data_IF_471854889031
#
_entry.id   IF_471854889031
#
_cell.length_a   1.000
_cell.length_b   1.000
_cell.length_c   1.000
_cell.angle_alpha   90.00
_cell.angle_beta   90.00
_cell.angle_gamma   90.00
#
_symmetry.space_group_name_H-M   'P 1'
#
loop_
_entity.id
_entity.type
_entity.pdbx_description
1 polymer ?
#
# COMPACT_ATOMS: atom_id res chain seq x y z
N UNK A 1 37.76 32.05 -7.81
CA UNK A 1 37.59 31.22 -6.88
C UNK A 1 36.72 30.49 -7.86
N UNK A 2 37.13 29.43 -8.37
CA UNK A 2 36.97 28.36 -9.24
C UNK A 2 36.29 27.08 -7.83
N UNK A 3 34.78 27.36 -7.63
CA UNK A 3 34.23 26.58 -6.68
C UNK A 3 34.21 25.04 -7.39
N UNK A 4 35.04 23.54 -7.01
CA UNK A 4 35.04 22.79 -7.54
C UNK A 4 33.73 22.54 -7.40
N UNK A 5 33.23 21.70 -8.52
CA UNK A 5 31.76 21.09 -8.65
C UNK A 5 31.74 19.88 -7.58
N UNK A 6 30.86 19.36 -6.65
CA UNK A 6 30.81 18.43 -5.67
C UNK A 6 30.91 17.10 -6.74
N UNK A 7 31.66 16.06 -6.19
CA UNK A 7 31.59 15.05 -7.02
C UNK A 7 30.20 14.03 -6.20
N UNK A 8 29.52 13.73 -7.39
CA UNK A 8 28.33 12.76 -6.67
C UNK A 8 28.48 11.44 -6.82
N UNK A 9 28.55 10.72 -5.70
CA UNK A 9 29.02 9.12 -5.55
C UNK A 9 28.10 8.26 -5.75
N UNK A 10 27.51 7.83 -5.99
CA UNK A 10 26.13 6.78 -5.98
C UNK A 10 26.82 5.45 -5.75
N UNK A 11 26.09 4.79 -4.64
CA UNK A 11 26.70 3.90 -4.38
C UNK A 11 27.46 3.53 -3.84
N UNK A 12 27.37 4.58 -2.79
CA UNK A 12 28.54 4.47 -1.38
C UNK A 12 28.72 3.13 -0.54
N UNK A 13 29.45 2.47 -0.24
CA UNK A 13 29.60 1.33 1.17
C UNK A 13 28.28 1.40 2.03
N UNK A 14 27.93 2.77 2.29
CA UNK A 14 27.14 2.78 3.32
C UNK A 14 25.69 2.55 2.64
N UNK A 15 25.51 2.70 1.41
CA UNK A 15 23.97 2.54 0.51
C UNK A 15 24.25 1.01 0.01
N UNK A 16 25.37 1.07 -0.15
CA UNK A 16 25.35 -1.00 -0.62
C UNK A 16 24.85 -1.44 0.89
N UNK A 17 25.75 -1.32 2.03
CA UNK A 17 25.50 -1.76 3.04
C UNK A 17 23.88 -1.87 3.39
N UNK A 18 23.07 -0.72 3.16
CA UNK A 18 21.88 -0.45 3.24
C UNK A 18 20.78 -1.56 2.33
N UNK A 19 21.53 -1.21 0.82
CA UNK A 19 20.79 -2.42 0.16
C UNK A 19 20.89 -4.15 0.67
N UNK A 20 21.90 -4.26 1.30
CA UNK A 20 22.43 -5.72 1.47
C UNK A 20 21.29 -5.66 2.69
N UNK A 21 21.01 -5.14 3.50
CA UNK A 21 19.89 -4.97 4.82
C UNK A 21 18.68 -4.75 4.20
N UNK A 22 18.15 -4.42 3.59
CA UNK A 22 16.51 -4.28 3.00
C UNK A 22 16.47 -5.74 2.17
N UNK A 23 16.81 -5.84 1.43
CA UNK A 23 17.26 -7.56 0.97
C UNK A 23 17.29 -8.52 1.91
N UNK A 24 17.70 -8.28 2.86
CA UNK A 24 18.19 -9.64 3.76
C UNK A 24 16.73 -9.32 5.10
N UNK A 25 16.05 -8.17 4.81
CA UNK A 25 14.97 -7.88 5.93
C UNK A 25 13.74 -8.75 4.98
N UNK A 26 13.31 -8.57 3.88
CA UNK A 26 12.60 -8.75 3.25
C UNK A 26 12.43 -10.61 3.09
N UNK A 27 13.80 -10.79 2.91
CA UNK A 27 14.11 -12.64 2.77
C UNK A 27 13.29 -12.90 4.69
N UNK A 28 13.52 -12.29 5.11
CA UNK A 28 13.28 -12.62 6.86
C UNK A 28 11.73 -12.66 7.33
N UNK A 29 11.26 -11.77 6.17
CA UNK A 29 9.61 -10.98 6.36
C UNK A 29 8.82 -11.76 5.34
N UNK A 30 9.63 -12.84 4.32
CA UNK A 30 9.31 -13.55 3.78
C UNK A 30 9.02 -15.19 4.25
N UNK A 31 9.77 -15.46 4.91
CA UNK A 31 10.02 -16.68 5.59
C UNK A 31 9.49 -16.68 7.09
N UNK A 32 9.25 -15.24 7.52
CA UNK A 32 8.42 -15.45 8.91
C UNK A 32 7.24 -15.91 8.75
N UNK A 33 6.26 -16.12 7.84
CA UNK A 33 4.98 -17.41 7.98
C UNK A 33 5.10 -18.54 7.95
N UNK A 34 6.08 -19.13 7.48
CA UNK A 34 7.02 -20.54 8.33
C UNK A 34 7.08 -20.94 9.56
N UNK A 35 7.58 -19.94 10.48
CA UNK A 35 7.69 -19.95 11.53
C UNK A 35 6.61 -19.25 12.67
N UNK A 36 6.02 -18.70 12.03
CA UNK A 36 5.20 -18.15 13.41
C UNK A 36 3.70 -18.30 13.09
N UNK A 37 2.94 -18.02 14.39
CA UNK A 37 1.53 -18.66 14.30
C UNK A 37 0.42 -17.84 13.61
N UNK A 38 -0.59 -18.25 12.81
CA UNK A 38 -1.11 -17.35 12.24
C UNK A 38 -1.87 -16.25 12.54
N UNK A 39 -1.94 -16.10 13.91
CA UNK A 39 -2.41 -14.97 14.90
C UNK A 39 -1.09 -13.84 14.79
N UNK A 40 0.00 -14.22 14.82
CA UNK A 40 1.15 -13.38 14.67
C UNK A 40 1.18 -13.02 13.23
N UNK A 41 1.14 -13.78 12.49
CA UNK A 41 1.28 -13.07 10.84
C UNK A 41 -0.28 -12.26 10.70
N UNK A 42 -1.24 -12.27 11.24
CA UNK A 42 -2.20 -10.98 10.97
C UNK A 42 -2.11 -10.40 12.03
N UNK A 43 -1.81 -10.01 12.93
CA UNK A 43 -1.39 -8.67 13.87
C UNK A 43 -0.32 -8.28 13.34
N UNK A 44 0.74 -8.70 12.43
CA UNK A 44 1.96 -8.40 11.72
C UNK A 44 1.35 -7.29 10.68
N UNK A 45 0.70 -8.24 9.50
CA UNK A 45 -0.06 -7.57 8.51
C UNK A 45 -0.69 -6.57 8.69
N UNK A 46 -1.79 -6.53 10.09
CA UNK A 46 -2.52 -5.16 10.42
C UNK A 46 -1.22 -4.18 10.96
N UNK A 47 -0.26 -4.61 11.64
CA UNK A 47 0.61 -3.43 11.99
C UNK A 47 0.71 -2.54 10.83
N UNK A 48 1.62 -3.60 10.02
CA UNK A 48 2.19 -2.96 8.30
C UNK A 48 1.04 -2.08 7.44
N UNK A 49 -0.44 -2.53 7.10
CA UNK A 49 -1.38 -1.93 6.90
C UNK A 49 -1.57 -0.23 7.67
N UNK A 50 -1.62 -0.40 8.63
CA UNK A 50 -1.34 0.68 9.79
C UNK A 50 -0.33 1.89 9.62
N UNK A 51 0.87 0.94 9.66
CA UNK A 51 2.50 1.77 9.10
C UNK A 51 2.38 2.60 7.71
N UNK A 52 1.69 1.82 6.67
CA UNK A 52 2.04 2.28 5.58
C UNK A 52 0.30 3.29 5.22
N UNK A 53 -0.52 3.35 6.07
CA UNK A 53 -1.82 4.59 5.81
C UNK A 53 -1.11 5.55 6.53
N UNK A 54 -0.49 5.33 7.84
CA UNK A 54 0.44 6.58 8.57
C UNK A 54 1.29 7.26 7.11
N UNK A 55 2.28 6.65 6.24
CA UNK A 55 3.40 6.53 5.55
C UNK A 55 2.46 7.36 4.24
N UNK A 56 1.49 6.96 4.04
CA UNK A 56 0.94 7.61 2.77
C UNK A 56 0.46 8.77 3.14
N UNK A 57 0.03 9.31 4.70
CA UNK A 57 -0.62 10.22 4.54
C UNK A 57 0.42 11.58 5.08
N UNK A 58 1.55 10.90 5.71
CA UNK A 58 2.44 11.99 5.63
C UNK A 58 2.93 12.04 4.08
N UNK A 59 3.26 11.25 3.38
CA UNK A 59 3.62 11.62 1.98
C UNK A 59 2.31 12.50 0.95
N UNK A 60 1.22 12.12 1.36
CA UNK A 60 -0.17 12.80 0.55
C UNK A 60 0.20 14.11 0.94
N UNK A 61 -0.27 14.30 2.18
CA UNK A 61 -1.12 15.75 2.75
C UNK A 61 0.75 16.34 3.13
N UNK A 62 1.55 15.44 3.77
CA UNK A 62 2.44 16.42 4.80
C UNK A 62 3.49 16.61 2.99
N UNK A 63 3.60 16.05 2.28
CA UNK A 63 5.05 16.65 0.95
C UNK A 63 4.25 16.69 -0.34
N UNK A 64 3.65 15.93 -0.69
CA UNK A 64 2.51 15.55 -1.93
C UNK A 64 1.12 17.52 -2.06
N UNK A 65 1.10 17.80 -0.93
CA UNK A 65 -0.05 18.81 -0.88
C UNK A 65 -1.45 18.37 -1.75
N UNK A 66 -1.47 16.96 -1.61
CA UNK A 66 -2.65 16.49 -2.63
C UNK A 66 -3.49 15.86 -1.56
N UNK A 67 -4.92 16.37 -1.34
CA UNK A 67 -5.56 15.68 0.26
C UNK A 67 -7.16 15.69 -1.35
N UNK A 68 -6.73 14.63 -2.26
CA UNK A 68 -7.60 14.19 -2.84
C UNK A 68 -8.83 12.97 -2.48
N UNK A 69 -10.00 13.68 -2.23
CA UNK A 69 -10.89 12.45 -0.74
C UNK A 69 -11.48 11.77 -2.05
N UNK A 70 -11.89 12.97 -3.01
CA UNK A 70 -12.97 12.32 -4.37
C UNK A 70 -12.86 10.74 -4.92
N UNK A 71 -10.86 10.57 -5.32
CA UNK A 71 -11.00 9.21 -5.84
C UNK A 71 -10.97 7.97 -4.65
N UNK A 72 -10.47 8.26 -3.14
CA UNK A 72 -10.63 7.44 -2.23
C UNK A 72 -12.12 7.11 -1.72
N UNK A 73 -12.82 8.10 -2.34
CA UNK A 73 -14.45 7.50 -2.45
C UNK A 73 -14.85 6.17 -3.35
N UNK A 74 -14.52 6.63 -4.46
CA UNK A 74 -14.69 5.46 -5.57
C UNK A 74 -14.46 4.24 -5.00
N UNK A 75 -12.95 4.04 -4.30
CA UNK A 75 -12.50 2.68 -4.14
C UNK A 75 -13.25 2.19 -2.76
N UNK A 76 -13.45 3.43 -1.90
CA UNK A 76 -14.17 3.07 -0.93
C UNK A 76 -15.65 1.85 -0.87
N UNK A 77 -16.40 2.98 -2.27
CA UNK A 77 -17.66 2.69 -2.32
C UNK A 77 -17.45 0.79 -3.39
N UNK A 78 -16.28 0.74 -3.94
CA UNK A 78 -16.63 -0.36 -4.65
C UNK A 78 -15.79 -1.31 -3.91
N UNK A 79 -15.76 -1.64 -2.83
CA UNK A 79 -15.13 -1.87 -2.00
C UNK A 79 -16.02 -2.45 -0.97
N UNK A 80 -16.72 -1.88 -0.53
CA UNK A 80 -18.03 -2.33 0.24
C UNK A 80 -19.35 -2.88 -0.89
N UNK A 81 -19.47 -2.17 -1.54
CA UNK A 81 -20.55 -2.75 -2.68
C UNK A 81 -20.55 -4.46 -2.95
N UNK A 82 -18.78 -4.62 -3.38
CA UNK A 82 -18.21 -6.43 -3.70
C UNK A 82 -18.51 -7.23 -1.90
N UNK A 83 -17.93 -6.47 -1.64
CA UNK A 83 -18.38 -7.59 0.21
C UNK A 83 -19.95 -7.63 0.26
N UNK A 84 -20.66 -6.43 0.44
CA UNK A 84 -22.06 -6.35 0.39
C UNK A 84 -22.81 -7.67 -0.24
N UNK A 85 -22.33 -7.46 -1.37
CA UNK A 85 -22.53 -8.46 -2.78
C UNK A 85 -22.23 -9.77 -2.50
N UNK A 86 -20.85 -9.80 -2.27
CA UNK A 86 -20.34 -11.46 -2.03
C UNK A 86 -21.48 -11.80 -0.96
N UNK A 87 -21.59 -10.75 0.46
CA UNK A 87 -22.44 -11.66 1.52
C UNK A 87 -23.65 -11.89 1.19
N UNK A 88 -24.38 -11.07 0.38
CA UNK A 88 -25.58 -11.87 -0.57
C UNK A 88 -25.60 -12.80 -1.33
N UNK A 89 -24.80 -13.67 -1.72
CA UNK A 89 -24.76 -14.52 -2.41
C UNK A 89 -23.90 -14.49 -3.81
N UNK A 90 -23.63 -13.44 -4.01
CA UNK A 90 -22.77 -13.53 -5.27
C UNK A 90 -21.20 -14.33 -5.36
N UNK A 91 -21.06 -14.45 -5.87
CA UNK A 91 -19.52 -15.33 -6.07
C UNK A 91 -18.61 -13.75 -6.25
N UNK A 92 -17.38 -13.58 -5.30
CA UNK A 92 -16.97 -12.84 -5.05
C UNK A 92 -15.99 -11.76 -6.14
N UNK A 93 -15.72 -12.41 -7.35
CA UNK A 93 -14.95 -11.94 -8.43
C UNK A 93 -15.91 -11.76 -9.01
N UNK A 94 -16.92 -12.04 -9.52
CA UNK A 94 -18.73 -11.31 -10.34
C UNK A 94 -18.93 -9.94 -9.43
N UNK A 95 -18.88 -10.60 -8.27
CA UNK A 95 -19.07 -8.95 -7.01
C UNK A 95 -18.18 -7.79 -7.29
N UNK A 96 -17.07 -8.04 -7.63
CA UNK A 96 -16.44 -6.89 -7.81
C UNK A 96 -16.26 -6.59 -9.08
N UNK A 97 -16.19 -6.99 -10.35
CA UNK A 97 -16.67 -6.44 -11.78
C UNK A 97 -18.13 -5.40 -11.45
N UNK A 98 -19.26 -5.94 -10.53
CA UNK A 98 -20.29 -5.64 -10.36
C UNK A 98 -20.36 -4.31 -9.68
N UNK A 99 -19.54 -4.07 -8.36
CA UNK A 99 -19.26 -3.57 -7.71
C UNK A 99 -18.71 -2.09 -8.42
N UNK A 100 -18.04 -2.20 -9.32
CA UNK A 100 -16.67 -1.38 -10.08
C UNK A 100 -18.30 -0.97 -11.31
N UNK A 101 -18.76 -1.50 -11.83
CA UNK A 101 -20.21 -1.21 -12.46
C UNK A 101 -21.04 0.16 -11.85
N UNK A 102 -21.50 -0.91 -10.90
CA UNK A 102 -22.61 -0.29 -10.14
C UNK A 102 -21.99 1.28 -9.28
N UNK A 103 -20.66 1.60 -8.96
CA UNK A 103 -20.06 2.64 -8.59
C UNK A 103 -20.09 3.86 -10.12
N UNK A 104 -19.54 3.13 -10.99
CA UNK A 104 -19.21 4.19 -12.07
C UNK A 104 -20.55 4.09 -12.95
N UNK A 105 -21.79 3.76 -12.68
CA UNK A 105 -23.13 4.41 -13.36
C UNK A 105 -23.86 5.46 -12.14
N UNK A 106 -23.51 4.82 -11.20
CA UNK A 106 -24.04 6.02 -10.32
C UNK A 106 -23.20 7.24 -9.96
N UNK A 107 -21.77 7.71 -10.52
CA UNK A 107 -21.06 8.75 -11.01
C UNK A 107 -21.44 9.61 -11.91
N UNK A 108 -22.25 8.58 -13.02
CA UNK A 108 -22.93 9.30 -14.34
C UNK A 108 -23.50 9.91 -13.75
N UNK A 109 -23.55 11.72 -15.03
CA UNK A 109 -24.56 12.65 -14.76
C UNK A 109 -26.20 12.55 -15.37
#
# INVERSE_FOLDING_TARGET
>A
MNAASPAIERGTAASRIAGIGVVAIVLLLALAPQFLSAGAVDRMTALFVYVILAAMWNALAGFGGLVSVGQQVFFGLGAYFAIRLANAGLDPFVALFVSAVLVGAGSWP
#
